data_IF_077298581801
#
_entry.id   IF_077298581801
#
_cell.length_a   1.000
_cell.length_b   1.000
_cell.length_c   1.000
_cell.angle_alpha   90.00
_cell.angle_beta   90.00
_cell.angle_gamma   90.00
#
_symmetry.space_group_name_H-M   'P 1'
#
loop_
_entity.id
_entity.type
_entity.pdbx_description
1 polymer ?
#
# COMPACT_ATOMS: atom_id res chain seq x y z
N UNK A 1 -6.29 31.77 -7.64
CA UNK A 1 -6.48 31.41 -6.51
C UNK A 1 -6.93 30.25 -6.16
N UNK A 2 -6.89 29.39 -7.10
CA UNK A 2 -7.08 28.31 -6.92
C UNK A 2 -5.57 27.29 -6.01
N UNK A 3 -6.04 26.86 -5.28
CA UNK A 3 -5.25 25.68 -4.56
C UNK A 3 -5.40 24.23 -4.77
N UNK A 4 -4.33 23.49 -5.21
CA UNK A 4 -4.76 22.21 -5.48
C UNK A 4 -3.76 20.96 -4.26
N UNK A 5 -4.50 20.11 -4.25
CA UNK A 5 -3.86 19.05 -3.52
C UNK A 5 -2.29 19.12 -3.85
N UNK A 6 -1.74 18.92 -4.63
CA UNK A 6 -0.15 19.13 -5.19
C UNK A 6 0.73 20.40 -4.05
N UNK A 7 -0.42 21.68 -4.41
CA UNK A 7 0.22 23.07 -3.73
C UNK A 7 0.08 22.39 -1.95
N UNK A 8 -0.89 22.31 -1.62
CA UNK A 8 -0.74 21.43 -0.28
C UNK A 8 0.57 20.64 0.15
N UNK A 9 0.73 19.45 -0.83
CA UNK A 9 1.50 18.35 -0.38
C UNK A 9 2.91 19.15 -0.46
N UNK A 10 3.22 19.90 -1.98
CA UNK A 10 4.50 21.21 -1.79
C UNK A 10 4.47 21.50 -0.82
N UNK A 11 3.80 22.44 -0.35
CA UNK A 11 3.58 23.17 1.11
C UNK A 11 3.91 22.43 2.34
N UNK A 12 3.37 21.43 2.23
CA UNK A 12 4.42 20.72 3.67
C UNK A 12 5.48 20.70 3.68
N UNK A 13 6.18 19.92 2.59
CA UNK A 13 7.50 19.47 2.64
C UNK A 13 8.52 21.00 3.16
N UNK A 14 7.92 22.27 3.14
CA UNK A 14 8.24 23.27 3.90
C UNK A 14 8.24 23.88 5.08
N UNK A 15 7.41 22.30 5.70
CA UNK A 15 6.77 22.47 7.70
C UNK A 15 7.59 21.69 8.58
N UNK A 16 8.69 21.01 7.59
CA UNK A 16 9.39 19.98 8.28
C UNK A 16 8.23 18.84 8.94
N UNK A 17 7.59 17.94 7.97
CA UNK A 17 6.64 17.10 8.87
C UNK A 17 7.54 16.08 9.08
N UNK A 18 6.93 15.08 9.95
CA UNK A 18 7.55 14.10 10.04
C UNK A 18 6.89 12.88 9.17
N UNK A 19 5.54 13.03 9.05
CA UNK A 19 4.39 12.03 8.00
C UNK A 19 3.77 12.86 6.98
N UNK A 20 3.31 12.72 5.90
CA UNK A 20 2.06 13.38 5.39
C UNK A 20 1.38 12.12 4.87
N UNK A 21 0.24 12.59 5.42
CA UNK A 21 -0.91 12.07 4.88
C UNK A 21 -2.27 12.71 4.33
N UNK A 22 -1.98 12.21 3.09
CA UNK A 22 -3.35 12.60 2.16
C UNK A 22 -4.50 11.55 2.34
N UNK A 23 -5.37 12.35 2.26
CA UNK A 23 -6.67 11.55 2.32
C UNK A 23 -6.83 10.98 1.02
N UNK A 24 -7.00 11.17 -0.18
CA UNK A 24 -6.73 10.42 -1.44
C UNK A 24 -6.42 11.22 -2.16
N UNK A 25 -5.71 10.36 -3.24
CA UNK A 25 -4.56 10.62 -4.07
C UNK A 25 -5.25 10.12 -5.72
N UNK A 26 -5.87 11.40 -6.25
CA UNK A 26 -6.38 11.18 -7.75
C UNK A 26 -5.62 12.05 -8.84
N UNK A 27 -4.43 12.72 -8.67
CA UNK A 27 -3.49 13.16 -9.80
C UNK A 27 -2.35 12.98 -9.91
N UNK A 28 -1.54 14.48 -10.06
CA UNK A 28 0.03 14.33 -10.25
C UNK A 28 0.59 14.58 -8.78
N UNK A 29 -0.35 15.21 -7.81
CA UNK A 29 0.71 14.63 -6.62
C UNK A 29 1.22 14.30 -5.86
N UNK A 30 0.67 12.92 -6.28
CA UNK A 30 1.59 11.00 -6.37
C UNK A 30 2.65 11.24 -5.85
N UNK A 31 3.21 12.24 -7.54
CA UNK A 31 4.59 11.83 -7.62
C UNK A 31 5.04 12.66 -6.42
N UNK A 32 4.55 13.87 -6.12
CA UNK A 32 5.49 14.92 -4.77
C UNK A 32 5.13 14.29 -3.81
N UNK A 33 3.67 13.29 -3.45
CA UNK A 33 4.42 12.25 -2.18
C UNK A 33 4.69 11.52 -2.63
N UNK A 34 5.13 10.78 -3.44
CA UNK A 34 6.50 9.44 -3.48
C UNK A 34 7.70 10.21 -3.24
N UNK A 35 8.17 11.13 -3.82
CA UNK A 35 9.32 12.01 -3.60
C UNK A 35 8.99 12.40 -1.94
N UNK A 36 8.37 12.62 -1.42
CA UNK A 36 8.37 12.93 -0.02
C UNK A 36 8.64 11.63 0.67
N UNK A 37 8.11 10.77 0.44
CA UNK A 37 8.41 9.58 1.31
C UNK A 37 9.70 8.59 0.88
N UNK A 38 10.41 9.05 -0.09
CA UNK A 38 11.95 8.73 -0.71
C UNK A 38 12.96 9.60 0.22
N UNK A 39 12.31 10.60 0.50
CA UNK A 39 13.25 11.75 0.88
C UNK A 39 13.13 11.93 2.50
N UNK A 40 12.85 10.83 3.88
CA UNK A 40 12.95 11.17 4.82
C UNK A 40 11.36 11.61 5.45
N UNK A 41 10.70 11.43 4.87
CA UNK A 41 9.37 11.68 5.74
C UNK A 41 8.67 10.05 5.81
N UNK A 42 9.07 9.08 6.51
CA UNK A 42 9.05 7.87 6.54
C UNK A 42 7.37 7.46 7.41
N UNK A 43 6.64 6.66 6.89
CA UNK A 43 5.91 6.46 7.51
C UNK A 43 4.45 7.39 6.90
N UNK A 44 4.51 8.11 6.07
CA UNK A 44 3.46 9.11 5.04
C UNK A 44 2.53 7.98 3.91
N UNK A 45 1.33 8.11 4.22
CA UNK A 45 0.72 7.47 3.22
C UNK A 45 -0.59 8.13 2.75
N UNK A 46 -1.31 7.57 1.85
CA UNK A 46 -2.46 8.05 1.66
C UNK A 46 -3.04 6.77 0.60
N UNK A 47 -4.48 7.06 0.26
CA UNK A 47 -5.40 6.61 -0.60
C UNK A 47 -5.48 6.82 -1.97
N UNK A 48 -5.78 5.34 -2.74
CA UNK A 48 -6.40 5.49 -3.76
C UNK A 48 -7.38 4.24 -4.27
N UNK A 49 -8.13 4.90 -4.91
CA UNK A 49 -9.63 4.30 -5.46
C UNK A 49 -8.68 3.30 -6.70
N UNK A 50 -8.60 1.53 -6.19
CA UNK A 50 -8.39 0.51 -7.21
C UNK A 50 -8.97 -0.63 -6.62
N UNK A 51 -9.35 -1.54 -7.50
CA UNK A 51 -9.60 -2.73 -7.39
C UNK A 51 -8.80 -4.22 -6.56
N UNK A 52 -7.70 -3.67 -7.11
CA UNK A 52 -6.42 -4.86 -6.52
C UNK A 52 -5.39 -3.94 -6.29
N UNK A 53 -4.48 -4.50 -5.34
CA UNK A 53 -2.91 -3.95 -5.25
C UNK A 53 -2.15 -3.75 -6.72
N UNK A 54 -2.26 -4.65 -7.71
CA UNK A 54 -1.40 -4.41 -9.03
C UNK A 54 -2.20 -3.69 -9.50
N UNK A 55 -3.07 -3.48 -9.24
CA UNK A 55 -3.89 -2.17 -9.97
C UNK A 55 -3.64 -0.72 -9.33
N UNK A 56 -3.87 -0.52 -8.05
CA UNK A 56 -3.01 0.64 -7.69
C UNK A 56 -1.77 1.20 -8.12
N UNK A 57 -0.73 -0.07 -8.23
CA UNK A 57 0.61 0.74 -8.83
C UNK A 57 0.69 1.27 -10.37
N UNK A 58 -0.21 0.52 -11.30
CA UNK A 58 -0.70 1.04 -12.35
C UNK A 58 -1.35 2.29 -12.33
N UNK A 59 -1.96 2.74 -11.34
CA UNK A 59 -2.64 4.21 -11.37
C UNK A 59 -1.87 4.68 -11.15
N UNK A 60 -0.86 4.31 -9.71
CA UNK A 60 0.50 5.38 -9.71
C UNK A 60 0.98 5.99 -10.81
N UNK A 61 1.45 4.84 -11.51
CA UNK A 61 2.06 5.19 -12.67
C UNK A 61 0.93 6.02 -13.99
N UNK A 62 0.10 5.67 -14.22
CA UNK A 62 -0.90 6.78 -15.04
C UNK A 62 -0.91 8.26 -13.88
N UNK A 63 -0.81 8.12 -12.69
CA UNK A 63 -0.96 9.54 -11.93
C UNK A 63 -0.40 10.24 -12.14
N UNK A 64 1.67 9.42 -12.27
CA UNK A 64 2.45 10.39 -12.60
C UNK A 64 2.38 11.26 -13.76
N UNK A 65 2.43 9.86 -14.96
CA UNK A 65 2.35 10.34 -16.24
C UNK A 65 0.94 11.76 -16.88
N UNK A 66 -0.12 11.83 -15.71
CA UNK A 66 -1.00 13.47 -15.66
C UNK A 66 -0.29 14.23 -15.83
N UNK A 67 0.82 14.68 -14.50
CA UNK A 67 1.74 15.67 -14.41
C UNK A 67 2.54 16.17 -15.08
N UNK A 68 2.74 15.63 -16.36
CA UNK A 68 3.28 15.63 -17.28
C UNK A 68 4.77 16.04 -17.48
N UNK A 69 5.51 15.04 -16.94
CA UNK A 69 6.42 14.27 -16.73
C UNK A 69 7.43 13.80 -17.76
N UNK A 70 8.08 13.87 -18.03
CA UNK A 70 8.66 12.83 -19.03
C UNK A 70 9.67 11.90 -18.30
N UNK A 71 9.13 11.41 -17.87
CA UNK A 71 10.07 9.81 -17.44
C UNK A 71 10.09 8.77 -17.95
N UNK A 72 11.24 8.14 -18.23
CA UNK A 72 11.61 6.72 -18.40
C UNK A 72 10.71 5.69 -17.63
N UNK A 73 9.67 5.12 -18.31
CA UNK A 73 8.68 3.93 -17.27
C UNK A 73 9.21 2.99 -15.93
N UNK A 74 10.59 2.50 -16.34
CA UNK A 74 11.57 1.93 -15.44
C UNK A 74 11.44 3.13 -14.33
N UNK A 75 12.12 4.15 -14.48
CA UNK A 75 12.47 5.33 -13.19
C UNK A 75 10.91 5.41 -13.02
N UNK A 76 10.01 5.67 -13.52
CA UNK A 76 8.84 5.55 -12.30
C UNK A 76 8.48 4.54 -11.54
N UNK A 77 8.63 3.61 -11.81
CA UNK A 77 8.73 2.57 -11.33
C UNK A 77 9.62 2.40 -9.98
N UNK A 78 10.85 2.77 -10.37
CA UNK A 78 12.36 2.49 -9.47
C UNK A 78 11.74 3.70 -8.22
N UNK A 79 10.76 4.89 -8.50
CA UNK A 79 10.44 5.70 -7.58
C UNK A 79 9.38 4.88 -6.38
N UNK A 80 7.87 4.08 -7.73
CA UNK A 80 7.01 3.77 -6.58
C UNK A 80 7.99 2.47 -5.96
N UNK A 81 9.03 1.50 -5.96
CA UNK A 81 9.24 0.56 -5.45
C UNK A 81 9.90 1.13 -4.04
N UNK A 82 11.02 2.65 -4.30
CA UNK A 82 11.58 3.39 -3.24
C UNK A 82 10.59 3.31 -2.05
N UNK A 83 9.66 3.97 -2.44
CA UNK A 83 8.34 4.73 -1.54
C UNK A 83 7.88 3.63 -1.03
N UNK A 84 6.98 3.08 -1.39
CA UNK A 84 5.97 2.50 -1.00
C UNK A 84 6.08 0.74 -0.61
N UNK A 85 6.26 0.63 0.74
CA UNK A 85 6.80 -0.78 1.26
C UNK A 85 5.31 -1.87 1.33
N UNK A 86 3.97 -0.82 1.71
CA UNK A 86 2.86 -2.33 1.60
C UNK A 86 1.58 -1.18 1.30
N UNK A 87 0.72 -1.87 0.65
CA UNK A 87 -0.33 -1.72 0.44
C UNK A 87 -1.71 -2.61 1.09
N UNK A 88 -2.82 -1.65 1.95
CA UNK A 88 -3.73 -2.07 2.41
C UNK A 88 -4.71 -2.02 1.46
N UNK A 89 -5.35 -3.21 1.02
CA UNK A 89 -6.67 -3.40 -0.30
C UNK A 89 -7.98 -3.27 0.76
N UNK A 90 -8.51 -2.23 0.99
CA UNK A 90 -9.45 -2.08 1.12
C UNK A 90 -10.98 -3.04 -0.28
N UNK A 91 -11.53 -3.51 0.15
CA UNK A 91 -12.87 -4.00 -0.35
C UNK A 91 -14.17 -3.89 -0.20
N UNK A 92 -15.43 -3.49 -0.66
CA UNK A 92 -16.46 -3.56 -0.29
C UNK A 92 -16.84 -5.37 -1.17
N UNK A 93 -17.46 -5.52 -0.09
CA UNK A 93 -18.02 -7.39 -0.69
C UNK A 93 -19.01 -7.38 -1.27
N UNK A 94 -20.15 -8.32 -1.75
CA UNK A 94 -21.03 -8.54 -2.37
C UNK A 94 -22.28 -8.60 -1.06
N UNK A 95 -21.96 -8.58 -0.17
CA UNK A 95 -22.85 -8.52 0.88
C UNK A 95 -22.90 -7.33 1.78
N UNK A 96 -22.02 -6.31 1.22
CA UNK A 96 -22.15 -4.46 1.08
C UNK A 96 -20.96 -4.32 2.68
N UNK A 97 -20.26 -5.49 3.38
CA UNK A 97 -19.77 -5.16 4.05
C UNK A 97 -18.45 -4.64 3.81
N UNK A 98 -17.44 -4.23 4.33
CA UNK A 98 -16.09 -3.68 3.93
C UNK A 98 -14.95 -4.49 4.77
N UNK A 99 -14.12 -5.11 4.17
CA UNK A 99 -12.96 -5.91 4.44
C UNK A 99 -11.75 -5.41 3.69
N UNK A 100 -10.69 -5.18 4.82
CA UNK A 100 -9.54 -5.66 4.22
C UNK A 100 -8.99 -6.70 3.53
N UNK A 101 -9.39 -7.10 2.42
CA UNK A 101 -8.74 -8.15 1.12
C UNK A 101 -7.43 -8.53 1.03
N UNK A 102 -6.70 -7.72 1.28
CA UNK A 102 -5.17 -7.75 0.81
C UNK A 102 -4.22 -6.96 1.84
N UNK A 103 -3.29 -7.46 2.29
CA UNK A 103 -2.13 -6.83 2.67
C UNK A 103 -0.74 -7.46 1.78
N UNK A 104 -0.29 -6.51 0.91
CA UNK A 104 0.72 -6.62 0.39
C UNK A 104 1.84 -5.91 0.19
N UNK A 105 2.79 -6.76 0.39
CA UNK A 105 4.21 -6.03 0.37
C UNK A 105 5.17 -5.70 -1.39
N UNK A 106 5.35 -4.51 -1.35
CA UNK A 106 6.23 -4.11 -2.74
C UNK A 106 7.78 -4.77 -2.55
N UNK A 107 8.04 -5.78 -3.10
CA UNK A 107 9.68 -6.25 -2.72
C UNK A 107 10.06 -5.26 -4.03
N UNK A 108 10.39 -5.50 -5.22
CA UNK A 108 11.26 -4.42 -5.92
C UNK A 108 11.12 -4.82 -7.62
N UNK A 109 12.00 -4.86 -8.09
CA UNK A 109 11.84 -4.96 -10.07
C UNK A 109 12.35 -6.06 -10.10
N UNK A 110 11.39 -6.95 -11.43
CA UNK A 110 12.48 -8.13 -11.93
C UNK A 110 12.27 -7.20 -13.43
N UNK A 111 13.45 -7.32 -13.90
CA UNK A 111 13.21 -6.32 -15.10
C UNK A 111 12.71 -4.79 -14.88
N UNK A 112 11.53 -4.97 -15.47
CA UNK A 112 10.90 -3.71 -15.79
C UNK A 112 9.23 -3.99 -14.96
N UNK A 113 9.33 -4.83 -14.52
CA UNK A 113 7.86 -5.43 -13.95
C UNK A 113 8.08 -5.37 -12.21
N UNK A 114 7.24 -4.52 -11.71
CA UNK A 114 7.59 -4.11 -9.87
C UNK A 114 6.56 -5.82 -9.37
N UNK A 115 7.58 -5.99 -8.50
CA UNK A 115 7.33 -7.40 -7.40
C UNK A 115 6.70 -7.41 -6.49
N UNK A 116 5.53 -8.14 -6.40
CA UNK A 116 4.64 -7.79 -4.93
C UNK A 116 4.38 -9.12 -4.35
N UNK A 117 4.14 -9.00 -3.27
CA UNK A 117 3.85 -10.80 -2.38
C UNK A 117 2.71 -10.46 -1.53
N UNK A 118 1.52 -11.09 -1.70
CA UNK A 118 0.53 -11.13 -0.38
C UNK A 118 1.30 -11.83 1.09
N UNK A 119 0.78 -11.25 1.82
CA UNK A 119 1.40 -11.32 3.36
C UNK A 119 -0.09 -11.98 3.85
N UNK A 120 -1.33 -11.27 3.73
CA UNK A 120 -2.37 -11.51 4.06
C UNK A 120 -3.65 -11.68 3.57
N UNK A 121 -4.35 -12.57 3.01
CA UNK A 121 -5.64 -12.70 2.68
C UNK A 121 -7.05 -12.76 3.07
N UNK A 122 -7.93 -12.04 2.61
CA UNK A 122 -9.21 -12.74 2.98
C UNK A 122 -9.85 -13.80 2.46
N UNK A 123 -10.04 -14.62 3.69
CA UNK A 123 -10.48 -16.10 2.57
C UNK A 123 -11.67 -16.20 3.16
N UNK A 124 -12.88 -16.06 2.41
CA UNK A 124 -13.81 -16.21 2.27
C UNK A 124 -14.75 -17.70 2.78
N UNK A 125 -15.11 -17.99 3.65
CA UNK A 125 -15.36 -19.39 4.30
C UNK A 125 -16.48 -19.80 4.22
N UNK A 126 -17.64 -18.85 3.56
CA UNK A 126 -19.39 -19.29 3.34
C UNK A 126 -19.98 -17.93 3.72
N UNK A 127 -21.27 -18.08 3.95
CA UNK A 127 -22.62 -16.81 4.18
C UNK A 127 -22.76 -17.75 5.48
N UNK A 128 -23.42 -16.47 5.94
CA UNK A 128 -24.92 -16.88 7.05
C UNK A 128 -26.10 -17.02 6.85
N UNK A 129 -27.06 -17.36 7.41
CA UNK A 129 -28.54 -17.26 7.49
C UNK A 129 -29.35 -16.12 6.79
N UNK A 130 -28.32 -14.96 7.04
CA UNK A 130 -28.89 -13.73 6.40
C UNK A 130 -28.13 -13.04 5.59
N UNK A 131 -27.37 -14.04 4.65
CA UNK A 131 -26.77 -13.65 3.55
C UNK A 131 -24.95 -12.84 3.94
N UNK A 132 -24.80 -12.46 4.70
CA UNK A 132 -23.29 -12.37 4.85
C UNK A 132 -22.43 -13.13 5.00
N UNK A 133 -21.56 -12.52 4.41
CA UNK A 133 -19.84 -13.48 4.11
C UNK A 133 -19.35 -13.56 5.56
N UNK A 134 -19.08 -14.82 5.88
CA UNK A 134 -18.00 -14.85 6.93
C UNK A 134 -16.40 -15.40 5.99
N UNK A 135 -15.70 -14.91 6.78
CA UNK A 135 -14.25 -15.05 6.54
C UNK A 135 -13.28 -15.00 7.63
N UNK A 136 -11.80 -14.99 7.25
CA UNK A 136 -10.64 -14.80 8.00
C UNK A 136 -10.32 -13.78 7.38
N UNK A 137 -9.09 -13.37 8.13
CA UNK A 137 -7.67 -12.93 7.67
C UNK A 137 -7.25 -14.11 7.88
N UNK A 138 -6.04 -14.98 6.51
CA UNK A 138 -5.06 -15.87 6.39
C UNK A 138 -3.73 -14.88 5.83
N UNK A 139 -2.89 -15.56 7.30
CA UNK A 139 -1.04 -15.45 6.20
C UNK A 139 -0.77 -16.32 5.20
N UNK A 140 -0.18 -15.59 4.49
CA UNK A 140 0.33 -16.84 3.29
C UNK A 140 1.89 -17.40 3.61
N UNK A 141 2.03 -17.34 4.87
CA UNK A 141 3.34 -17.89 5.51
C UNK A 141 4.41 -17.80 5.26
N UNK A 142 4.32 -16.09 5.12
CA UNK A 142 5.72 -15.18 5.34
C UNK A 142 6.10 -15.00 6.33
N UNK A 143 6.61 -15.68 7.16
CA UNK A 143 7.31 -15.33 8.78
C UNK A 143 8.08 -13.81 8.59
N UNK A 144 8.76 -13.14 7.36
CA UNK A 144 9.48 -12.32 7.69
C UNK A 144 9.12 -11.64 6.28
N UNK A 145 8.81 -10.51 6.41
CA UNK A 145 8.20 -9.78 5.08
C UNK A 145 9.14 -8.89 4.75
N UNK A 146 9.71 -8.91 3.56
CA UNK A 146 11.02 -7.61 2.92
C UNK A 146 11.03 -6.12 3.69
N UNK A 147 10.30 -5.76 4.76
CA UNK A 147 10.18 -4.37 4.98
C UNK A 147 11.08 -5.40 6.91
N UNK A 148 11.05 -6.71 6.97
CA UNK A 148 11.58 -6.70 8.14
C UNK A 148 12.60 -6.36 9.17
N UNK A 149 13.76 -5.86 8.11
CA UNK A 149 14.89 -5.19 9.13
C UNK A 149 14.13 -3.53 9.37
N UNK A 150 13.40 -3.06 9.12
CA UNK A 150 12.60 -1.88 8.91
C UNK A 150 11.69 -2.34 10.50
N UNK A 151 11.31 -3.22 10.71
CA UNK A 151 10.50 -3.39 11.37
C UNK A 151 11.19 -3.58 12.73
N UNK A 152 12.26 -4.47 12.68
CA UNK A 152 13.50 -4.74 13.93
C UNK A 152 13.98 -3.56 13.99
N UNK A 153 14.49 -2.50 13.41
CA UNK A 153 14.81 -1.41 13.85
C UNK A 153 13.96 -0.28 14.58
N UNK A 154 12.59 -0.39 14.37
CA UNK A 154 11.27 0.20 14.92
C UNK A 154 11.21 -0.70 16.46
N UNK A 155 11.65 -1.95 16.74
CA UNK A 155 11.72 -3.20 17.57
C UNK A 155 10.33 -3.56 17.38
N UNK A 156 9.51 -3.55 16.14
CA UNK A 156 8.06 -4.41 16.35
C UNK A 156 7.94 -5.27 15.12
N UNK A 157 9.65 -5.98 15.79
CA UNK A 157 9.43 -7.02 14.50
C UNK A 157 8.97 -8.58 15.62
N UNK A 158 8.74 -8.66 16.45
CA UNK A 158 7.85 -9.86 17.39
C UNK A 158 6.45 -9.23 17.92
N UNK A 159 5.74 -8.12 17.29
CA UNK A 159 4.44 -7.85 17.28
C UNK A 159 4.20 -8.27 15.97
N UNK A 160 5.07 -8.20 14.75
CA UNK A 160 4.62 -8.70 13.11
C UNK A 160 4.51 -10.17 13.00
N UNK A 161 5.67 -10.58 13.72
CA UNK A 161 5.25 -12.12 13.92
C UNK A 161 4.38 -12.72 14.22
N UNK A 162 4.12 -11.80 15.84
CA UNK A 162 2.83 -12.88 16.66
C UNK A 162 1.81 -12.58 15.76
N UNK A 163 1.95 -11.56 14.92
CA UNK A 163 0.22 -11.18 14.28
C UNK A 163 0.28 -11.84 12.77
N UNK A 164 1.41 -12.45 12.08
CA UNK A 164 1.14 -12.79 11.26
C UNK A 164 1.44 -14.80 11.49
N UNK A 165 1.88 -15.42 12.61
CA UNK A 165 1.86 -16.17 12.98
C UNK A 165 0.67 -16.75 13.41
N UNK A 166 -0.63 -15.93 14.05
CA UNK A 166 -1.53 -15.43 14.42
C UNK A 166 -3.00 -15.76 13.54
N UNK A 167 -2.18 -15.62 12.14
CA UNK A 167 -3.48 -16.02 10.80
C UNK A 167 -2.60 -16.77 10.07
N UNK A 168 -1.70 -17.76 10.51
CA UNK A 168 -1.38 -18.78 10.04
C UNK A 168 -2.67 -19.97 10.04
N UNK A 169 -2.90 -20.62 9.27
CA UNK A 169 -3.79 -21.82 9.28
C UNK A 169 -3.42 -22.38 10.00
N UNK A 170 -3.98 -22.66 11.34
CA UNK A 170 -4.23 -24.16 12.21
C UNK A 170 -4.39 -24.96 11.07
N UNK A 171 -3.63 -26.57 11.01
CA UNK A 171 -4.09 -27.29 10.20
C UNK A 171 -5.18 -28.15 11.26
N UNK A 172 -6.43 -28.03 10.63
CA UNK A 172 -7.34 -29.08 11.07
C UNK A 172 -7.69 -29.79 10.34
#
# INVERSE_FOLDING_TARGET
GEVTMRDLVKNCLRMRPERIIVGEVRGPEVFDLLQAMNTGHDGSMGTIHSNSPRECLNRIESMIAMGGYSLPQRTVREIVVGSVDVIIQAARLRDGSRRITHITEVIGMEGDVIITQDLVLYNIKGEDASGRLIGEHVSTGIGRPHFWDRARYYGEEQRLANALEAMEKRAD
#
